data_IF_717127198485
#
_entry.id   IF_717127198485
#
_cell.length_a   1.000
_cell.length_b   1.000
_cell.length_c   1.000
_cell.angle_alpha   90.00
_cell.angle_beta   90.00
_cell.angle_gamma   90.00
#
_symmetry.space_group_name_H-M   'P 1'
#
loop_
_entity.id
_entity.type
_entity.pdbx_description
1 polymer ?
#
# COMPACT_ATOMS: atom_id res chain seq x y z
N UNK A 1 -29.26 13.08 -18.86
CA UNK A 1 -27.41 13.39 -19.91
C UNK A 1 -27.19 12.03 -19.43
N UNK A 2 -26.86 11.41 -20.61
CA UNK A 2 -26.41 10.57 -20.67
C UNK A 2 -24.58 10.45 -19.88
N UNK A 3 -23.91 11.91 -20.15
CA UNK A 3 -22.78 12.40 -19.58
C UNK A 3 -22.39 11.99 -18.02
N UNK A 4 -23.43 12.10 -17.47
CA UNK A 4 -23.53 11.82 -16.04
C UNK A 4 -23.10 10.49 -15.36
N UNK A 5 -24.21 9.90 -16.88
CA UNK A 5 -24.26 7.57 -16.23
C UNK A 5 -22.83 7.33 -16.46
N UNK A 6 -22.13 6.52 -15.80
CA UNK A 6 -20.89 6.21 -15.79
C UNK A 6 -21.53 4.28 -16.20
N UNK A 7 -20.82 3.91 -17.34
CA UNK A 7 -20.72 2.55 -17.53
C UNK A 7 -20.99 1.60 -16.16
N UNK A 8 -21.89 0.53 -16.34
CA UNK A 8 -21.36 -0.46 -15.64
C UNK A 8 -20.05 -0.80 -15.29
N UNK A 9 -19.59 -1.12 -16.13
CA UNK A 9 -18.47 -1.73 -15.43
C UNK A 9 -17.81 -0.91 -14.94
N UNK A 10 -17.45 0.34 -14.47
CA UNK A 10 -16.89 1.27 -14.22
C UNK A 10 -17.56 0.85 -12.57
N UNK A 11 -18.52 1.20 -12.23
CA UNK A 11 -18.50 0.57 -10.81
C UNK A 11 -18.78 -0.26 -10.30
N UNK A 12 -18.72 -1.67 -11.31
CA UNK A 12 -18.23 -3.07 -10.49
C UNK A 12 -16.97 -2.94 -10.32
N UNK A 13 -15.98 -2.38 -11.60
CA UNK A 13 -14.55 -2.34 -11.03
C UNK A 13 -14.53 -1.76 -9.27
N UNK A 14 -15.01 -0.19 -9.64
CA UNK A 14 -14.80 0.30 -8.32
C UNK A 14 -15.15 -0.67 -6.89
N UNK A 15 -16.63 -1.43 -7.01
CA UNK A 15 -16.81 -1.99 -5.92
C UNK A 15 -16.22 -3.44 -5.66
N UNK A 16 -15.73 -3.75 -6.31
CA UNK A 16 -14.52 -5.08 -6.61
C UNK A 16 -13.50 -4.55 -5.74
N UNK A 17 -12.92 -3.34 -5.97
CA UNK A 17 -11.27 -2.93 -5.15
C UNK A 17 -12.00 -2.85 -4.04
N UNK A 18 -13.22 -2.46 -3.79
CA UNK A 18 -13.52 -1.22 -2.21
C UNK A 18 -13.75 -2.49 -1.23
N UNK A 19 -13.92 -4.12 -2.23
CA UNK A 19 -14.11 -5.25 -1.35
C UNK A 19 -12.74 -5.95 -1.33
N UNK A 20 -11.53 -5.74 -1.58
CA UNK A 20 -10.59 -5.74 -1.51
C UNK A 20 -9.38 -6.64 -2.83
N UNK A 21 -10.47 -6.58 -3.83
CA UNK A 21 -10.14 -7.14 -4.95
C UNK A 21 -8.89 -7.03 -5.87
N UNK A 22 -8.12 -7.59 -5.95
CA UNK A 22 -6.83 -7.80 -6.74
C UNK A 22 -7.33 -7.28 -8.24
N UNK A 23 -5.70 -6.94 -8.76
CA UNK A 23 -6.08 -6.78 -10.65
C UNK A 23 -6.47 -7.98 -11.79
N UNK A 24 -5.99 -8.79 -11.14
CA UNK A 24 -6.89 -10.38 -11.95
C UNK A 24 -7.87 -10.61 -11.55
N UNK A 25 -8.64 -10.01 -10.42
CA UNK A 25 -10.02 -10.64 -10.26
C UNK A 25 -10.68 -9.17 -11.08
N UNK A 26 -10.21 -8.22 -11.35
CA UNK A 26 -10.84 -6.95 -12.35
C UNK A 26 -10.63 -8.24 -13.53
N UNK A 27 -9.84 -8.44 -13.99
CA UNK A 27 -9.61 -8.54 -15.25
C UNK A 27 -10.17 -9.88 -15.92
N UNK A 28 -10.83 -10.50 -14.63
CA UNK A 28 -12.14 -11.91 -15.21
C UNK A 28 -13.18 -10.99 -15.33
N UNK A 29 -13.28 -10.42 -13.91
CA UNK A 29 -15.20 -9.73 -14.19
C UNK A 29 -14.65 -8.86 -15.94
N UNK A 30 -13.69 -8.18 -16.67
CA UNK A 30 -14.37 -7.28 -17.72
C UNK A 30 -13.89 -8.71 -18.81
N UNK A 31 -13.47 -10.11 -18.43
CA UNK A 31 -13.06 -10.75 -19.38
C UNK A 31 -11.98 -10.07 -20.31
N UNK A 32 -10.72 -9.30 -19.53
CA UNK A 32 -9.71 -9.15 -20.27
C UNK A 32 -8.82 -9.47 -20.02
N UNK A 33 -7.57 -10.07 -21.03
CA UNK A 33 -6.23 -10.46 -20.58
C UNK A 33 -5.80 -9.21 -19.53
N UNK A 34 -4.62 -9.82 -18.78
CA UNK A 34 -3.27 -8.91 -18.24
C UNK A 34 -2.77 -8.05 -19.06
N UNK A 35 -2.63 -8.54 -20.02
CA UNK A 35 -1.93 -7.51 -21.43
C UNK A 35 -3.10 -6.20 -21.59
N UNK A 36 -4.24 -6.71 -21.80
CA UNK A 36 -5.70 -5.90 -22.10
C UNK A 36 -5.70 -4.60 -21.16
N UNK A 37 -5.42 -5.37 -19.92
CA UNK A 37 -5.54 -4.18 -18.13
C UNK A 37 -4.58 -3.46 -18.96
N UNK A 38 -3.42 -3.89 -19.03
CA UNK A 38 -2.11 -3.21 -18.79
C UNK A 38 -1.87 -2.12 -19.39
N UNK A 39 -2.25 -2.31 -21.17
CA UNK A 39 -2.34 -1.26 -21.78
C UNK A 39 -2.97 -0.17 -21.78
N UNK A 40 -4.63 -0.80 -21.35
CA UNK A 40 -5.72 0.17 -21.15
C UNK A 40 -5.15 1.44 -20.26
N UNK A 41 -4.62 0.90 -19.23
CA UNK A 41 -3.74 1.27 -18.24
C UNK A 41 -3.53 2.83 -18.25
N UNK A 42 -2.16 2.21 -19.81
CA UNK A 42 -0.85 3.44 -19.81
C UNK A 42 -1.91 3.88 -20.94
N UNK A 43 -2.59 3.69 -21.53
CA UNK A 43 -3.65 4.33 -22.36
C UNK A 43 -4.18 5.40 -22.21
N UNK A 44 -5.52 5.16 -21.45
CA UNK A 44 -6.53 6.06 -20.78
C UNK A 44 -6.45 6.49 -19.19
N UNK A 45 -6.20 7.90 -18.66
CA UNK A 45 -6.16 8.49 -17.61
C UNK A 45 -7.01 8.25 -16.84
N UNK A 46 -8.52 8.00 -17.50
CA UNK A 46 -9.60 7.95 -16.53
C UNK A 46 -9.49 6.45 -15.80
N UNK A 47 -9.30 5.15 -16.94
CA UNK A 47 -9.19 4.15 -16.18
C UNK A 47 -7.90 3.93 -15.44
N UNK A 48 -6.80 4.99 -15.58
CA UNK A 48 -6.01 4.97 -14.80
C UNK A 48 -5.88 5.35 -13.54
N UNK A 49 -7.08 6.46 -13.59
CA UNK A 49 -7.39 6.80 -12.25
C UNK A 49 -7.84 6.04 -11.53
N UNK A 50 -8.61 5.47 -11.67
CA UNK A 50 -10.03 4.12 -11.40
C UNK A 50 -9.04 3.03 -10.77
N UNK A 51 -7.78 2.49 -11.67
CA UNK A 51 -7.37 1.47 -10.75
C UNK A 51 -6.25 2.18 -9.76
N UNK A 52 -6.05 3.10 -10.14
CA UNK A 52 -5.18 3.95 -8.81
C UNK A 52 -5.78 3.57 -7.46
N UNK A 53 -7.08 4.58 -7.63
CA UNK A 53 -7.89 4.88 -6.69
C UNK A 53 -8.97 3.40 -5.97
N UNK A 54 -8.76 2.77 -6.69
CA UNK A 54 -9.51 1.45 -6.66
C UNK A 54 -8.10 0.36 -5.95
N UNK A 55 -7.09 0.38 -6.08
CA UNK A 55 -6.24 0.04 -5.59
C UNK A 55 -5.87 0.09 -4.18
N UNK A 56 -5.93 1.47 -3.73
CA UNK A 56 -5.84 2.41 -2.81
C UNK A 56 -6.82 1.86 -1.69
N UNK A 57 -8.08 1.46 -2.66
CA UNK A 57 -9.26 1.13 -1.60
C UNK A 57 -9.24 -0.67 -1.44
N UNK A 58 -8.37 -1.17 -2.55
CA UNK A 58 -8.58 -2.29 -1.64
C UNK A 58 -7.64 -2.55 -0.68
N UNK A 59 -6.73 -2.12 -1.01
CA UNK A 59 -5.38 -2.02 0.89
C UNK A 59 -5.88 -1.50 1.66
N UNK A 60 -6.73 -0.60 1.79
CA UNK A 60 -7.27 -0.14 2.75
C UNK A 60 -8.06 -1.24 2.90
N UNK A 61 -8.89 -1.93 2.74
CA UNK A 61 -9.87 -3.26 2.78
C UNK A 61 -9.23 -3.97 3.69
N UNK A 62 -7.68 -4.84 3.11
CA UNK A 62 -7.59 -5.53 3.70
C UNK A 62 -6.38 -5.45 5.23
N UNK A 63 -6.44 -4.10 5.01
CA UNK A 63 -5.58 -3.65 6.45
C UNK A 63 -6.86 -3.05 7.40
N UNK A 64 -7.85 -2.85 6.91
CA UNK A 64 -8.92 -2.72 8.07
C UNK A 64 -9.75 -4.34 8.24
N UNK A 65 -9.47 -5.61 7.61
CA UNK A 65 -9.76 -6.67 7.93
C UNK A 65 -9.03 -6.68 9.06
N UNK A 66 -6.99 -6.60 9.07
CA UNK A 66 -6.30 -7.28 10.33
C UNK A 66 -6.98 -6.21 11.56
N UNK A 67 -7.15 -5.01 11.49
CA UNK A 67 -7.51 -3.82 12.16
C UNK A 67 -8.88 -4.46 12.95
N UNK A 68 -10.01 -5.06 12.32
CA UNK A 68 -11.20 -5.17 13.02
C UNK A 68 -11.02 -6.54 13.69
N UNK A 69 -10.06 -7.40 13.00
CA UNK A 69 -9.90 -9.00 13.46
C UNK A 69 -9.42 -9.45 14.51
N UNK A 70 -8.37 -8.07 14.84
CA UNK A 70 -7.09 -8.44 16.02
C UNK A 70 -7.57 -9.21 17.08
N UNK A 71 -8.63 -9.69 17.49
CA UNK A 71 -8.98 -10.09 18.78
C UNK A 71 -10.17 -11.74 18.16
N UNK A 72 -10.27 -11.78 17.16
CA UNK A 72 -10.98 -12.64 16.33
C UNK A 72 -9.97 -14.34 16.49
N UNK A 73 -10.56 -15.03 17.43
CA UNK A 73 -9.80 -16.23 16.84
C UNK A 73 -10.05 -17.27 15.52
N UNK A 74 -11.05 -17.07 15.31
CA UNK A 74 -11.21 -17.41 13.80
C UNK A 74 -10.51 -16.97 12.65
N UNK A 75 -10.20 -15.52 13.10
CA UNK A 75 -9.46 -15.01 11.58
C UNK A 75 -8.26 -15.80 11.19
N UNK A 76 -8.37 -16.16 10.14
CA UNK A 76 -7.32 -16.86 9.60
C UNK A 76 -5.89 -15.95 9.64
N UNK A 77 -5.12 -15.83 10.35
CA UNK A 77 -3.97 -14.82 10.87
C UNK A 77 -2.83 -15.31 9.52
N UNK A 78 -2.40 -16.28 9.43
CA UNK A 78 -1.21 -16.63 8.82
C UNK A 78 -1.90 -16.54 7.22
N UNK A 79 -2.95 -17.11 6.55
CA UNK A 79 -3.57 -16.70 5.27
C UNK A 79 -3.25 -15.04 5.09
N UNK A 80 -3.76 -14.50 5.86
CA UNK A 80 -4.14 -13.43 5.77
C UNK A 80 -2.44 -12.48 5.99
N UNK A 81 -1.70 -13.24 6.77
CA UNK A 81 -0.33 -12.39 6.77
C UNK A 81 0.53 -12.60 5.18
N UNK A 82 0.26 -14.11 4.76
CA UNK A 82 0.68 -14.57 3.32
C UNK A 82 0.33 -13.39 2.33
N UNK A 83 -0.67 -13.05 2.45
CA UNK A 83 -1.63 -11.66 1.41
C UNK A 83 -1.13 -10.62 1.42
N UNK A 84 -1.33 -10.10 3.11
CA UNK A 84 -0.17 -8.90 3.02
C UNK A 84 0.98 -8.40 2.60
N UNK A 85 1.68 -10.09 2.81
CA UNK A 85 3.12 -10.18 2.18
C UNK A 85 3.64 -9.91 0.88
N UNK A 86 2.46 -11.06 0.09
CA UNK A 86 2.59 -10.75 -1.64
C UNK A 86 1.97 -9.65 -1.97
N UNK A 87 0.99 -9.48 -1.44
CA UNK A 87 0.50 -8.21 -1.91
C UNK A 87 0.93 -6.86 -1.93
N UNK A 88 1.56 -6.76 -0.70
CA UNK A 88 1.58 -5.11 -0.07
C UNK A 88 3.32 -5.03 0.14
N UNK A 89 3.81 -5.72 0.31
CA UNK A 89 5.32 -6.22 -0.14
C UNK A 89 5.38 -6.26 2.21
N UNK A 90 4.66 -6.50 3.05
CA UNK A 90 5.62 -6.81 4.02
C UNK A 90 6.60 -7.84 4.29
N UNK A 91 7.70 -7.07 4.96
CA UNK A 91 8.53 -8.01 5.21
C UNK A 91 8.49 -8.76 6.47
N UNK A 92 8.72 -9.47 6.78
CA UNK A 92 9.67 -10.64 7.89
C UNK A 92 10.67 -10.14 8.43
N UNK A 93 11.02 -10.05 9.34
CA UNK A 93 12.57 -9.51 10.21
C UNK A 93 13.66 -10.76 10.08
N UNK A 94 12.89 -11.94 10.03
CA UNK A 94 13.75 -13.33 9.04
C UNK A 94 14.25 -13.35 7.54
N UNK A 95 13.70 -12.53 7.14
CA UNK A 95 14.15 -12.48 5.93
C UNK A 95 15.36 -11.40 5.90
N UNK A 96 15.49 -10.62 6.59
CA UNK A 96 16.52 -9.96 6.30
C UNK A 96 18.13 -10.52 6.65
N UNK A 97 18.75 -11.49 5.81
CA UNK A 97 19.40 -12.32 5.99
C UNK A 97 21.06 -11.99 6.16
N UNK A 98 20.88 -11.64 7.51
CA UNK A 98 22.30 -10.85 8.06
C UNK A 98 22.40 -10.02 7.85
N UNK A 99 22.29 -9.00 6.79
CA UNK A 99 22.55 -7.56 6.07
C UNK A 99 21.87 -6.66 6.82
N UNK A 100 20.37 -7.26 7.48
CA UNK A 100 19.80 -5.86 7.58
C UNK A 100 19.58 -6.14 9.55
N UNK A 101 20.06 -5.18 10.17
CA UNK A 101 19.84 -5.41 11.88
C UNK A 101 18.51 -5.20 12.28
N UNK A 102 17.84 -6.02 13.50
CA UNK A 102 16.93 -5.58 14.26
C UNK A 102 16.67 -4.37 14.55
N UNK A 103 16.01 -2.76 14.23
CA UNK A 103 16.14 -1.72 14.84
C UNK A 103 16.48 -1.38 16.66
N UNK A 104 15.90 -2.68 16.94
CA UNK A 104 16.38 -2.68 18.70
C UNK A 104 17.95 -3.08 18.83
N UNK A 105 18.61 -3.51 17.84
CA UNK A 105 19.65 -3.72 17.90
C UNK A 105 20.84 -2.53 17.90
N UNK A 106 20.38 -1.58 16.73
CA UNK A 106 21.00 -0.39 16.60
C UNK A 106 21.38 0.48 17.60
N UNK A 107 22.51 1.10 17.14
CA UNK A 107 22.94 2.00 18.29
C UNK A 107 22.07 3.37 17.84
N UNK A 108 22.14 4.43 19.16
CA UNK A 108 20.98 5.84 18.75
C UNK A 108 22.07 6.39 17.22
N UNK A 109 23.26 6.11 17.11
CA UNK A 109 23.79 6.84 16.12
C UNK A 109 23.84 6.26 14.86
N UNK A 110 23.66 5.19 14.78
CA UNK A 110 23.42 4.15 13.79
C UNK A 110 21.75 4.58 13.35
N UNK A 111 20.98 4.58 14.32
CA UNK A 111 19.82 5.05 13.94
C UNK A 111 19.56 6.45 13.23
N UNK A 112 20.23 7.40 13.77
CA UNK A 112 20.35 8.64 13.02
C UNK A 112 20.92 8.96 11.97
N UNK A 113 21.57 7.85 11.81
CA UNK A 113 22.51 7.78 10.15
C UNK A 113 21.46 7.30 9.18
N UNK A 114 21.17 6.33 9.51
CA UNK A 114 19.98 5.82 8.81
C UNK A 114 18.42 6.78 8.14
N UNK A 115 17.70 7.82 9.55
CA UNK A 115 17.31 8.27 9.72
C UNK A 115 17.50 9.69 8.65
N UNK A 116 18.75 10.21 8.74
CA UNK A 116 19.33 11.24 7.90
C UNK A 116 19.71 10.45 6.50
N UNK A 117 19.89 9.03 5.85
CA UNK A 117 19.82 8.20 4.54
C UNK A 117 18.42 8.61 4.35
N UNK A 118 17.66 8.02 4.69
CA UNK A 118 15.64 8.15 4.92
C UNK A 118 15.33 9.72 4.32
N UNK A 119 16.09 10.30 4.70
CA UNK A 119 15.42 12.48 4.78
C UNK A 119 14.69 12.07 3.71
N UNK A 120 15.61 12.28 2.43
CA UNK A 120 14.99 12.58 0.96
C UNK A 120 13.73 12.21 0.77
N UNK A 121 13.37 10.61 0.96
CA UNK A 121 12.47 9.80 1.46
C UNK A 121 11.22 10.89 2.23
N UNK A 122 11.54 10.86 3.02
CA UNK A 122 10.40 11.21 3.95
C UNK A 122 10.36 12.82 3.71
N UNK A 123 11.10 13.89 3.45
CA UNK A 123 10.67 15.04 2.20
C UNK A 123 9.86 15.09 1.39
N UNK A 124 10.34 14.35 0.80
CA UNK A 124 8.81 13.97 -0.40
C UNK A 124 7.97 13.73 -0.23
N UNK A 125 7.45 13.09 1.09
CA UNK A 125 5.87 13.07 1.58
C UNK A 125 5.65 13.87 1.99
N UNK A 126 6.06 14.79 3.14
CA UNK A 126 6.18 16.03 3.83
C UNK A 126 5.60 17.47 3.31
N UNK A 127 6.88 17.48 1.77
CA UNK A 127 6.81 19.10 1.21
C UNK A 127 5.60 19.41 1.34
N UNK A 128 4.24 18.77 1.05
CA UNK A 128 2.74 19.67 0.98
C UNK A 128 2.36 20.23 2.48
N UNK A 129 3.11 19.55 3.66
CA UNK A 129 3.05 19.85 5.07
C UNK A 129 3.31 20.96 5.33
N UNK A 130 4.85 21.16 4.98
CA UNK A 130 5.61 22.05 5.94
C UNK A 130 6.71 21.35 6.90
N UNK A 131 6.86 20.10 6.35
CA UNK A 131 7.76 19.35 7.17
C UNK A 131 9.10 19.73 7.12
N UNK A 132 9.96 20.26 8.05
CA UNK A 132 11.47 20.41 8.16
C UNK A 132 12.37 19.44 8.44
N UNK A 133 13.42 19.43 8.29
CA UNK A 133 14.28 18.21 8.53
C UNK A 133 14.89 18.26 9.85
N UNK A 134 14.76 19.46 10.34
CA UNK A 134 15.02 19.10 12.15
C UNK A 134 13.78 18.62 12.73
N UNK A 135 12.73 18.99 12.00
CA UNK A 135 11.27 18.46 12.48
C UNK A 135 11.49 17.01 12.06
N UNK A 136 11.38 16.12 10.82
CA UNK A 136 11.48 15.02 10.50
C UNK A 136 12.79 14.15 11.63
N UNK A 137 13.99 14.76 11.85
CA UNK A 137 14.62 14.54 13.04
C UNK A 137 13.91 14.35 14.23
N UNK A 138 13.34 15.49 14.70
CA UNK A 138 12.77 15.19 16.06
C UNK A 138 11.77 14.02 16.01
N UNK A 139 10.93 13.91 15.34
CA UNK A 139 10.31 12.95 15.20
C UNK A 139 11.01 11.42 15.10
N UNK A 140 11.97 11.51 14.41
CA UNK A 140 12.53 10.12 14.65
C UNK A 140 13.72 9.76 16.02
N UNK A 141 14.32 10.71 16.08
CA UNK A 141 15.67 10.77 17.02
C UNK A 141 14.89 11.46 18.82
N UNK A 142 13.44 11.40 19.05
CA UNK A 142 12.93 11.86 20.36
C UNK A 142 13.00 11.43 21.07
N UNK A 143 13.71 10.22 21.55
CA UNK A 143 13.50 9.14 22.80
C UNK A 143 15.22 9.48 23.26
N UNK A 144 15.63 10.37 22.95
CA UNK A 144 17.18 10.40 23.15
C UNK A 144 17.03 11.20 24.52
#
# INVERSE_FOLDING_TARGET
MSSTQLPGWIETVRNLYSEGAADVEICRELNWSQKQFDDYYQTHEGFKALVDFGRLASKAWWYSQGRKNLQNRSFATPLYALHMKNRFGWAEKQENTGTTRDPSDMSQDELKQEALRLMPQLQKYFKGEGMTDSKVLSLVGKDN
#
